data_IF_947373534154
#
_entry.id   IF_947373534154
#
_cell.length_a   1.000
_cell.length_b   1.000
_cell.length_c   1.000
_cell.angle_alpha   90.00
_cell.angle_beta   90.00
_cell.angle_gamma   90.00
#
_symmetry.space_group_name_H-M   'P 1'
#
loop_
_entity.id
_entity.type
_entity.pdbx_description
1 polymer ?
#
# COMPACT_ATOMS: atom_id res chain seq x y z
N UNK A 1 10.46 -12.43 14.86
CA UNK A 1 9.92 -11.71 13.53
C UNK A 1 10.00 -12.81 12.54
N UNK A 2 8.99 -13.13 12.08
CA UNK A 2 9.01 -14.64 10.89
C UNK A 2 9.45 -13.73 9.66
N UNK A 3 10.49 -14.22 9.08
CA UNK A 3 10.80 -14.08 7.73
C UNK A 3 10.32 -14.62 6.56
N UNK A 4 9.99 -13.83 5.97
CA UNK A 4 9.12 -14.28 4.57
C UNK A 4 10.21 -14.29 3.32
N UNK A 5 10.89 -15.10 2.55
CA UNK A 5 11.71 -14.77 1.47
C UNK A 5 10.22 -15.50 0.27
N UNK A 6 10.21 -14.33 -0.96
CA UNK A 6 9.20 -14.86 -1.82
C UNK A 6 10.30 -15.15 -3.00
N UNK A 7 10.83 -15.83 -3.46
CA UNK A 7 11.31 -16.44 -4.85
C UNK A 7 10.84 -16.29 -5.32
N UNK A 8 10.75 -15.27 -6.46
CA UNK A 8 10.25 -15.22 -7.73
C UNK A 8 10.93 -16.07 -9.08
N UNK A 9 11.10 -17.11 -9.52
CA UNK A 9 11.34 -18.11 -9.90
C UNK A 9 10.68 -17.86 -11.59
N UNK A 10 12.11 -16.55 -12.61
CA UNK A 10 12.33 -16.38 -13.50
C UNK A 10 13.21 -15.58 -14.20
N UNK A 11 14.60 -15.88 -14.38
CA UNK A 11 15.66 -14.22 -14.83
C UNK A 11 16.08 -13.69 -14.14
N UNK A 12 17.32 -13.61 -13.73
CA UNK A 12 17.53 -12.63 -12.60
C UNK A 12 16.91 -12.27 -11.19
N UNK A 13 16.84 -12.65 -10.48
CA UNK A 13 15.76 -12.53 -9.09
C UNK A 13 16.92 -11.51 -8.10
N UNK A 14 16.45 -9.88 -8.55
CA UNK A 14 16.80 -9.28 -7.57
C UNK A 14 15.92 -9.73 -6.21
N UNK A 15 16.70 -10.08 -4.87
CA UNK A 15 16.88 -10.34 -3.43
C UNK A 15 16.18 -8.57 -3.18
N UNK A 16 15.12 -8.58 -3.35
CA UNK A 16 15.01 -7.00 -2.14
C UNK A 16 14.98 -7.09 -0.53
N UNK A 17 15.48 -6.86 0.23
CA UNK A 17 14.93 -6.98 1.16
C UNK A 17 14.13 -5.78 1.74
N UNK A 18 13.07 -5.52 2.32
CA UNK A 18 11.72 -5.09 2.30
C UNK A 18 11.47 -5.12 4.14
N UNK A 19 11.26 -3.84 4.91
CA UNK A 19 10.51 -3.82 5.93
C UNK A 19 9.16 -4.16 5.85
N UNK A 20 8.77 -5.61 6.95
CA UNK A 20 7.03 -5.35 6.69
C UNK A 20 6.57 -4.16 6.94
N UNK A 21 7.08 -3.22 7.85
CA UNK A 21 6.56 -2.15 8.27
C UNK A 21 6.10 -1.55 7.24
N UNK A 22 4.34 -0.87 7.68
CA UNK A 22 3.89 0.25 6.35
C UNK A 22 3.67 1.28 7.48
N UNK A 23 4.13 2.03 6.64
CA UNK A 23 4.02 3.14 7.54
C UNK A 23 2.63 4.28 6.23
N UNK A 24 1.74 4.42 7.50
CA UNK A 24 0.36 5.14 6.75
C UNK A 24 0.53 6.58 6.61
N UNK A 25 0.01 7.05 5.70
CA UNK A 25 -0.64 7.96 5.53
C UNK A 25 -1.85 8.45 5.07
N UNK A 26 -2.00 9.47 5.91
CA UNK A 26 -4.04 9.78 6.33
C UNK A 26 -4.11 10.63 5.63
N UNK A 27 -5.16 10.71 4.77
CA UNK A 27 -6.00 11.38 3.71
C UNK A 27 -7.98 11.63 4.33
N UNK A 28 -7.70 13.16 5.01
CA UNK A 28 -9.23 13.68 5.13
C UNK A 28 -10.13 13.82 3.64
N UNK A 29 -11.06 13.60 3.89
CA UNK A 29 -12.01 13.18 2.70
C UNK A 29 -13.22 14.54 3.17
N UNK A 30 -13.23 15.95 2.57
CA UNK A 30 -14.26 16.89 2.84
C UNK A 30 -15.33 16.19 2.10
N UNK A 31 -16.06 14.97 1.82
CA UNK A 31 -17.38 15.07 1.55
C UNK A 31 -18.19 13.84 2.92
N UNK A 32 -19.61 13.72 2.99
CA UNK A 32 -20.01 13.13 4.23
C UNK A 32 -20.73 12.27 3.38
N UNK A 33 -20.73 10.52 3.92
CA UNK A 33 -20.98 9.18 3.54
C UNK A 33 -21.23 8.53 4.88
N UNK A 34 -22.18 7.54 3.85
CA UNK A 34 -22.01 6.24 5.21
C UNK A 34 -20.55 5.11 5.38
N UNK A 35 -20.76 4.69 6.16
CA UNK A 35 -19.49 3.99 6.68
C UNK A 35 -19.04 3.13 5.40
N UNK A 36 -20.26 2.26 4.78
CA UNK A 36 -19.66 1.32 3.62
C UNK A 36 -19.33 2.00 2.26
N UNK A 37 -20.00 3.70 1.82
CA UNK A 37 -19.23 4.31 0.91
C UNK A 37 -18.17 4.92 1.09
N UNK A 38 -17.90 5.58 2.02
CA UNK A 38 -16.79 5.84 2.78
C UNK A 38 -15.52 4.81 2.45
N UNK A 39 -15.78 3.67 3.18
CA UNK A 39 -15.06 2.40 2.59
C UNK A 39 -14.81 2.29 1.03
N UNK A 40 -15.71 2.50 0.25
CA UNK A 40 -15.84 1.87 -1.04
C UNK A 40 -14.84 2.90 -1.46
N UNK A 41 -15.24 4.19 -1.31
CA UNK A 41 -14.42 5.14 -1.85
C UNK A 41 -12.77 5.25 -1.37
N UNK A 42 -12.49 5.27 -0.04
CA UNK A 42 -11.11 4.86 0.21
C UNK A 42 -10.61 3.58 -0.43
N UNK A 43 -11.16 2.37 -0.94
CA UNK A 43 -10.55 1.29 -1.64
C UNK A 43 -10.33 1.41 -3.46
N UNK A 44 -11.36 2.50 -3.63
CA UNK A 44 -10.93 3.02 -4.98
C UNK A 44 -9.55 4.02 -5.11
N UNK A 45 -9.62 4.74 -4.16
CA UNK A 45 -8.95 6.11 -4.42
C UNK A 45 -7.48 5.65 -3.51
N UNK A 46 -7.46 4.91 -2.45
CA UNK A 46 -6.65 4.46 -1.38
C UNK A 46 -6.68 3.44 -1.07
N UNK A 47 -5.65 3.44 -0.15
CA UNK A 47 -5.87 1.59 0.67
C UNK A 47 -7.44 1.12 1.15
N UNK A 48 -7.74 1.98 1.76
CA UNK A 48 -8.72 1.68 2.94
C UNK A 48 -8.88 3.15 3.45
N UNK A 49 -9.96 2.94 4.29
CA UNK A 49 -10.34 3.59 5.70
C UNK A 49 -9.40 3.63 6.47
N UNK A 50 -9.13 4.62 7.24
CA UNK A 50 -8.07 5.08 8.05
C UNK A 50 -7.79 3.87 9.63
N UNK A 51 -6.54 3.14 9.28
CA UNK A 51 -6.37 1.88 9.93
C UNK A 51 -5.28 2.19 11.20
N UNK A 52 -5.61 2.30 12.11
CA UNK A 52 -5.12 2.97 13.45
C UNK A 52 -3.83 2.48 14.46
N UNK A 53 -2.84 1.93 14.31
CA UNK A 53 -1.87 1.27 14.65
C UNK A 53 -1.60 1.69 15.65
N UNK A 54 -1.51 2.79 16.38
CA UNK A 54 -0.61 3.47 17.43
C UNK A 54 -1.52 5.01 18.09
N UNK A 55 -0.96 5.25 18.65
CA UNK A 55 -0.89 7.04 19.31
C UNK A 55 -0.66 7.84 18.34
N UNK A 56 0.78 7.78 17.45
CA UNK A 56 1.08 8.59 16.43
C UNK A 56 0.10 8.49 15.39
N UNK A 57 -0.40 7.08 14.52
CA UNK A 57 -1.66 7.27 13.30
C UNK A 57 -2.36 7.47 13.98
N UNK A 58 -3.23 7.86 15.22
CA UNK A 58 -4.27 8.51 15.56
C UNK A 58 -4.52 9.75 15.70
N UNK A 59 -2.86 10.31 15.96
CA UNK A 59 -2.91 11.60 15.77
C UNK A 59 -2.88 11.97 14.58
N UNK A 60 -2.50 11.45 13.56
CA UNK A 60 -2.13 12.04 12.25
C UNK A 60 -3.52 12.11 11.61
N UNK A 61 -4.38 11.59 11.80
CA UNK A 61 -5.39 10.83 11.42
C UNK A 61 -6.17 12.06 11.42
N UNK A 62 -6.25 12.76 13.03
CA UNK A 62 -7.13 13.23 13.44
C UNK A 62 -6.71 15.16 13.36
N UNK A 63 -5.17 15.08 12.72
CA UNK A 63 -4.44 16.27 12.48
C UNK A 63 -5.09 16.77 11.17
N UNK A 64 -4.53 15.81 10.20
CA UNK A 64 -5.19 15.99 8.67
C UNK A 64 -6.44 16.08 8.75
N UNK A 65 -7.69 15.20 9.59
CA UNK A 65 -9.01 15.80 9.33
C UNK A 65 -9.40 16.89 10.26
N UNK A 66 -8.26 17.89 10.21
CA UNK A 66 -8.54 19.43 11.29
C UNK A 66 -9.24 19.44 12.47
N UNK A 67 -9.44 18.10 13.17
CA UNK A 67 -9.81 18.21 14.08
C UNK A 67 -11.17 17.70 14.18
N UNK A 68 -11.84 17.23 12.99
CA UNK A 68 -13.29 17.07 12.81
C UNK A 68 -13.42 16.00 13.19
N UNK A 69 -14.78 15.37 13.01
CA UNK A 69 -15.38 13.96 13.13
C UNK A 69 -15.49 13.23 12.07
N UNK A 70 -14.56 11.90 12.08
CA UNK A 70 -14.91 10.97 10.63
C UNK A 70 -14.98 9.77 11.17
N UNK A 71 -15.15 8.95 10.09
CA UNK A 71 -14.96 7.31 9.85
C UNK A 71 -13.71 6.58 9.86
N UNK A 72 -13.56 5.72 10.56
CA UNK A 72 -12.12 5.00 10.03
C UNK A 72 -12.25 3.50 10.04
N UNK A 73 -11.86 2.55 9.44
CA UNK A 73 -12.02 1.14 8.91
C UNK A 73 -12.15 0.48 10.34
N UNK A 74 -12.24 0.90 11.43
CA UNK A 74 -12.65 -0.34 12.54
C UNK A 74 -14.05 -0.53 12.84
N UNK A 75 -14.70 -1.68 12.47
CA UNK A 75 -15.88 -2.32 12.47
C UNK A 75 -16.58 -3.52 13.07
N UNK A 76 -17.29 -3.52 13.75
CA UNK A 76 -18.23 -4.47 14.58
C UNK A 76 -18.50 -5.83 13.92
N UNK A 77 -18.23 -7.20 13.43
CA UNK A 77 -18.31 -8.54 13.89
C UNK A 77 -17.11 -9.15 14.29
N UNK A 78 -16.04 -8.47 14.64
CA UNK A 78 -15.06 -8.86 16.02
C UNK A 78 -14.25 -8.14 15.75
N UNK A 79 -14.58 -6.73 16.23
CA UNK A 79 -13.30 -5.76 16.27
C UNK A 79 -12.02 -5.92 15.29
N UNK A 80 -12.35 -5.91 14.08
CA UNK A 80 -11.66 -5.76 12.72
C UNK A 80 -11.38 -4.75 12.20
N UNK A 81 -10.37 -4.28 12.00
CA UNK A 81 -10.29 -3.41 10.61
C UNK A 81 -10.82 -3.51 9.00
N UNK A 82 -11.14 -2.59 8.72
CA UNK A 82 -11.48 -3.21 6.95
C UNK A 82 -10.46 -3.84 5.88
N UNK A 83 -9.08 -3.62 6.26
CA UNK A 83 -7.95 -4.18 6.02
C UNK A 83 -7.96 -5.76 6.27
N UNK A 84 -8.35 -6.25 7.72
CA UNK A 84 -7.86 -7.67 8.37
C UNK A 84 -7.52 -8.98 7.79
N UNK A 85 -8.39 -9.33 6.07
CA UNK A 85 -8.03 -10.29 5.34
C UNK A 85 -7.21 -10.48 4.82
N UNK A 86 -6.12 -9.50 5.19
CA UNK A 86 -4.71 -9.34 4.13
C UNK A 86 -3.52 -9.05 4.61
N UNK A 87 -3.62 -8.77 5.82
CA UNK A 87 -2.33 -8.37 6.65
C UNK A 87 -1.99 -8.97 8.36
N UNK A 88 -0.88 -9.94 8.29
CA UNK A 88 -0.88 -10.43 9.88
C UNK A 88 0.05 -9.77 10.67
N UNK A 89 0.06 -8.49 10.51
CA UNK A 89 0.89 -7.36 11.29
C UNK A 89 -0.66 -6.37 12.37
N UNK A 90 -1.16 -6.83 12.06
CA UNK A 90 -2.24 -5.67 12.80
C UNK A 90 -2.49 -5.99 14.21
N UNK A 91 -1.30 -6.09 14.79
CA UNK A 91 -1.68 -5.97 16.53
C UNK A 91 -2.90 -5.25 17.07
N UNK A 92 -4.03 -5.42 16.51
CA UNK A 92 -5.00 -5.04 17.43
C UNK A 92 -4.93 -4.26 18.78
N UNK A 93 -3.67 -4.30 19.49
CA UNK A 93 -4.00 -4.31 21.31
C UNK A 93 -3.90 -2.19 21.16
N UNK A 94 -4.17 -1.85 19.97
CA UNK A 94 -3.93 -0.26 20.36
C UNK A 94 -5.67 -0.07 20.36
N UNK A 95 -6.22 1.10 21.28
CA UNK A 95 -7.84 1.57 20.76
C UNK A 95 -7.84 3.42 22.10
N UNK A 96 -8.34 3.45 21.35
CA UNK A 96 -8.63 4.98 22.23
C UNK A 96 -10.03 5.18 22.32
N UNK A 97 -10.43 4.45 22.71
CA UNK A 97 -12.35 4.68 23.06
C UNK A 97 -12.32 5.64 23.99
N UNK A 98 -13.65 6.07 23.90
CA UNK A 98 -14.09 7.46 24.69
C UNK A 98 -14.65 6.26 26.42
N UNK A 99 -14.26 6.83 26.94
CA UNK A 99 -14.78 5.98 28.71
C UNK A 99 -16.54 6.20 28.46
N UNK A 100 -17.48 4.95 28.36
CA UNK A 100 -18.95 5.13 28.52
C UNK A 100 -19.56 4.95 27.24
N UNK A 101 -19.19 4.79 25.82
CA UNK A 101 -19.68 4.12 24.75
C UNK A 101 -19.60 2.88 24.03
N UNK A 102 -20.71 1.89 24.79
CA UNK A 102 -21.19 0.90 24.39
C UNK A 102 -22.63 1.26 23.38
N UNK A 103 -22.71 2.20 22.56
CA UNK A 103 -24.41 1.71 21.60
C UNK A 103 -24.25 0.91 20.66
N UNK A 104 -25.61 0.72 20.15
CA UNK A 104 -25.50 -1.05 19.50
C UNK A 104 -25.34 -0.39 17.89
N UNK A 105 -24.41 0.64 17.55
CA UNK A 105 -23.75 1.18 16.59
C UNK A 105 -22.62 -0.73 15.93
N UNK A 106 -22.35 -0.31 14.71
CA UNK A 106 -21.45 -1.30 14.38
C UNK A 106 -19.96 -0.53 13.77
N UNK A 107 -20.53 0.48 13.79
CA UNK A 107 -18.85 1.25 12.73
C UNK A 107 -18.21 2.57 13.69
N UNK A 108 -17.04 2.96 13.53
CA UNK A 108 -16.25 3.37 14.55
C UNK A 108 -16.02 4.85 13.63
N UNK A 109 -16.14 5.91 14.62
CA UNK A 109 -15.90 7.29 14.24
C UNK A 109 -14.73 8.20 15.31
N UNK A 110 -14.21 8.42 15.14
CA UNK A 110 -12.78 9.40 15.75
C UNK A 110 -13.15 10.87 15.89
N UNK A 111 -13.42 11.25 16.85
CA UNK A 111 -14.26 12.65 17.85
C UNK A 111 -12.42 13.78 17.20
N UNK A 112 -13.08 14.79 17.67
CA UNK A 112 -11.79 16.34 17.93
C UNK A 112 -11.20 15.79 18.65
N UNK A 113 -11.31 15.05 19.61
CA UNK A 113 -10.23 14.98 20.53
C UNK A 113 -9.58 13.52 20.34
N UNK A 114 -9.47 13.05 19.41
CA UNK A 114 -8.80 11.49 19.10
C UNK A 114 -9.21 10.42 19.54
N UNK A 115 -10.32 10.66 20.64
CA UNK A 115 -11.29 9.24 20.88
C UNK A 115 -12.39 8.67 20.22
N UNK A 116 -12.02 7.37 20.34
CA UNK A 116 -13.17 6.47 19.17
C UNK A 116 -14.54 6.06 19.78
N UNK A 117 -15.34 6.38 19.39
CA UNK A 117 -17.07 5.83 19.29
C UNK A 117 -18.07 5.24 18.60
N UNK A 118 -18.59 4.25 18.87
CA UNK A 118 -19.52 3.58 18.12
C UNK A 118 -20.93 3.97 17.73
N UNK A 119 -20.75 4.46 16.69
CA UNK A 119 -22.04 4.83 15.41
C UNK A 119 -22.78 3.83 14.51
N UNK A 120 -23.74 4.26 14.18
CA UNK A 120 -24.60 3.38 13.45
C UNK A 120 -24.35 4.16 11.95
N UNK A 121 -23.98 2.42 11.59
CA UNK A 121 -23.24 2.78 10.27
C UNK A 121 -23.65 3.31 8.88
N UNK A 122 -25.27 3.65 9.46
CA UNK A 122 -25.91 4.08 8.20
C UNK A 122 -25.79 5.76 8.35
N UNK A 123 -25.32 6.28 9.45
CA UNK A 123 -24.78 7.50 9.86
C UNK A 123 -24.53 8.77 8.78
N UNK A 124 -24.12 9.50 8.34
CA UNK A 124 -23.47 10.56 7.64
C UNK A 124 -22.34 10.90 8.05
N UNK A 125 -21.16 11.25 8.03
CA UNK A 125 -20.20 11.57 8.97
C UNK A 125 -18.99 11.81 7.62
N UNK A 126 -17.86 12.84 7.62
CA UNK A 126 -16.75 12.68 7.11
C UNK A 126 -15.91 11.54 7.40
N UNK A 127 -14.95 11.54 6.11
CA UNK A 127 -14.22 10.09 6.51
C UNK A 127 -12.91 10.28 5.94
N UNK A 128 -11.55 9.50 6.96
CA UNK A 128 -10.25 9.45 6.35
C UNK A 128 -9.88 8.59 5.78
N UNK A 129 -9.09 8.59 5.11
CA UNK A 129 -8.75 6.99 4.06
C UNK A 129 -6.73 6.99 5.02
N UNK A 130 -6.29 5.99 4.41
CA UNK A 130 -5.22 6.28 4.23
C UNK A 130 -4.40 5.18 2.86
N UNK A 131 -3.32 5.43 3.10
CA UNK A 131 -2.73 4.77 1.40
C UNK A 131 -1.45 4.41 2.47
N UNK A 132 -0.95 3.26 2.01
CA UNK A 132 0.30 2.25 2.75
C UNK A 132 1.59 2.63 1.84
N UNK A 133 3.00 2.78 2.99
CA UNK A 133 3.84 2.97 2.30
C UNK A 133 5.12 2.33 2.32
N UNK A 134 5.84 1.72 1.88
CA UNK A 134 6.96 1.06 1.74
C UNK A 134 8.86 1.35 1.21
N UNK A 135 9.56 1.35 2.11
CA UNK A 135 10.78 1.59 1.94
C UNK A 135 11.67 0.24 1.15
N UNK A 136 12.44 0.44 0.25
CA UNK A 136 13.34 -0.21 -0.35
C UNK A 136 14.59 0.09 -0.33
N UNK A 137 15.61 -0.25 0.26
CA UNK A 137 16.81 -0.51 0.29
C UNK A 137 17.72 -0.92 -1.70
N UNK A 138 18.37 -0.13 -2.02
CA UNK A 138 18.72 -0.31 -3.65
C UNK A 138 20.24 -0.28 -3.39
N UNK A 139 21.15 -1.57 -3.48
CA UNK A 139 22.53 -1.31 -3.24
C UNK A 139 23.06 -1.44 -4.60
N UNK A 140 22.76 -0.03 -4.82
CA UNK A 140 23.60 0.76 -6.08
C UNK A 140 24.32 1.97 -5.90
N UNK A 141 25.48 1.87 -6.37
CA UNK A 141 26.01 3.16 -6.35
C UNK A 141 25.93 4.15 -7.46
N UNK A 142 25.10 5.23 -6.72
CA UNK A 142 24.67 6.09 -7.76
C UNK A 142 24.72 7.74 -7.70
N UNK A 143 24.64 8.87 -8.68
CA UNK A 143 24.68 9.87 -7.99
C UNK A 143 23.17 10.45 -7.29
N UNK A 144 22.63 11.08 -6.30
CA UNK A 144 21.50 11.56 -5.66
C UNK A 144 20.55 11.31 -7.45
N UNK A 145 20.60 12.37 -8.48
CA UNK A 145 19.28 12.30 -9.45
C UNK A 145 19.01 11.37 -10.16
N UNK A 146 20.22 10.67 -10.17
CA UNK A 146 20.04 9.04 -10.60
C UNK A 146 19.60 8.14 -10.08
N UNK A 147 19.93 7.82 -8.96
CA UNK A 147 18.81 7.20 -7.75
C UNK A 147 17.60 7.84 -7.61
N UNK A 148 17.43 8.92 -7.56
CA UNK A 148 15.90 9.19 -8.10
C UNK A 148 15.22 9.04 -9.03
N UNK A 149 15.98 9.30 -9.85
CA UNK A 149 15.50 8.37 -11.34
C UNK A 149 15.31 7.29 -11.37
N UNK A 150 16.11 6.54 -10.71
CA UNK A 150 15.98 4.86 -10.45
C UNK A 150 14.44 4.98 -10.19
N UNK A 151 14.49 5.20 -8.89
CA UNK A 151 13.30 5.33 -7.75
C UNK A 151 12.15 5.77 -8.34
N UNK A 152 11.33 6.64 -9.33
CA UNK A 152 10.91 6.80 -10.37
C UNK A 152 10.58 6.22 -11.56
N UNK A 153 11.49 5.69 -11.94
CA UNK A 153 10.96 4.55 -13.02
C UNK A 153 10.55 3.02 -12.43
N UNK A 154 10.62 2.71 -11.69
CA UNK A 154 10.50 1.15 -10.97
C UNK A 154 9.37 1.64 -9.77
N UNK A 155 9.32 2.54 -8.62
CA UNK A 155 8.76 2.70 -7.50
C UNK A 155 8.30 4.37 -7.65
N UNK A 156 7.97 4.68 -6.58
CA UNK A 156 7.12 6.38 -6.46
C UNK A 156 8.41 7.52 -6.41
N UNK A 157 9.13 7.18 -5.43
CA UNK A 157 10.06 8.21 -5.46
C UNK A 157 11.83 8.06 -4.38
N UNK A 158 12.70 8.97 -4.27
CA UNK A 158 13.33 8.69 -2.62
C UNK A 158 12.83 9.07 -1.72
N UNK A 159 13.35 7.84 -0.89
CA UNK A 159 12.45 7.84 0.60
C UNK A 159 12.15 9.10 1.05
N UNK A 160 11.16 9.33 1.36
CA UNK A 160 10.69 10.78 2.28
C UNK A 160 10.48 10.37 3.62
N UNK A 161 11.47 11.09 4.70
CA UNK A 161 10.99 10.55 6.09
C UNK A 161 10.68 12.04 7.16
N UNK A 162 9.44 11.65 7.39
CA UNK A 162 8.60 12.57 8.10
C UNK A 162 8.61 13.07 9.50
N UNK A 163 9.15 11.64 10.03
CA UNK A 163 9.10 11.44 11.94
C UNK A 163 10.10 10.68 12.12
N UNK A 164 10.55 10.34 13.76
CA UNK A 164 11.30 10.22 14.70
C UNK A 164 11.01 8.07 14.08
N UNK A 165 10.21 8.08 13.92
CA UNK A 165 9.87 6.90 14.45
C UNK A 165 10.15 6.18 12.77
N UNK A 166 9.80 6.54 11.71
CA UNK A 166 9.73 6.85 10.38
C UNK A 166 11.54 6.26 10.40
N UNK A 167 12.49 7.69 10.88
CA UNK A 167 13.47 7.30 10.41
C UNK A 167 14.16 6.16 11.14
N UNK A 168 13.69 5.97 12.61
CA UNK A 168 14.29 4.80 13.10
C UNK A 168 14.09 3.38 12.72
N UNK A 169 12.85 3.25 11.53
CA UNK A 169 12.36 2.06 10.97
C UNK A 169 12.87 1.93 10.12
N UNK A 170 13.26 3.08 9.27
CA UNK A 170 14.03 2.86 8.03
C UNK A 170 15.55 2.66 7.70
N UNK A 171 15.98 2.92 9.16
CA UNK A 171 17.76 2.94 9.54
C UNK A 171 17.98 1.18 9.95
N UNK A 172 16.94 0.47 10.11
CA UNK A 172 17.09 -1.07 10.17
C UNK A 172 17.13 -1.69 8.63
N UNK A 173 16.73 -0.84 7.71
CA UNK A 173 16.87 -1.41 6.54
C UNK A 173 18.64 -1.69 6.26
N UNK A 174 19.17 -0.38 6.24
CA UNK A 174 20.67 -0.03 5.98
C UNK A 174 21.46 -1.10 7.25
N UNK A 175 21.15 -1.40 8.54
CA UNK A 175 21.38 -2.33 9.52
C UNK A 175 21.90 -3.53 8.89
N UNK A 176 20.43 -3.89 8.52
CA UNK A 176 20.29 -5.91 8.06
C UNK A 176 21.41 -5.81 6.83
N UNK A 177 21.80 -4.90 6.54
CA UNK A 177 22.84 -5.26 5.28
C UNK A 177 24.44 -5.38 5.38
N UNK A 178 24.75 -4.95 6.30
CA UNK A 178 25.85 -5.01 7.32
C UNK A 178 26.66 -6.52 7.59
N UNK A 179 25.83 -7.40 7.75
CA UNK A 179 25.85 -8.83 8.16
C UNK A 179 26.80 -9.23 7.35
N UNK A 180 28.00 -9.21 7.12
CA UNK A 180 29.11 -9.97 6.48
C UNK A 180 30.60 -8.91 6.40
N UNK A 181 30.44 -7.77 7.14
CA UNK A 181 31.38 -7.16 7.28
C UNK A 181 31.74 -7.71 8.60
N UNK A 182 32.91 -9.17 8.04
CA UNK A 182 33.51 -9.57 9.14
C UNK A 182 34.33 -8.46 9.94
N UNK A 183 34.21 -8.46 11.47
CA UNK A 183 35.45 -7.49 12.20
C UNK A 183 36.61 -9.22 11.92
N UNK A 184 37.50 -9.23 11.01
CA UNK A 184 38.65 -9.82 11.00
C UNK A 184 39.65 -8.98 10.10
N UNK A 185 40.39 -8.87 11.32
CA UNK A 185 41.78 -8.87 10.81
C UNK A 185 42.28 -7.24 10.09
N UNK A 186 42.83 -6.63 11.51
CA UNK A 186 44.08 -5.73 11.58
C UNK A 186 45.13 -5.85 10.24
N UNK A 187 44.90 -4.80 9.34
CA UNK A 187 46.41 -5.02 8.14
C UNK A 187 46.51 -3.54 8.85
N UNK A 188 47.52 -3.68 9.50
CA UNK A 188 48.34 -1.92 9.84
C UNK A 188 49.40 -1.66 8.57
N UNK A 189 48.75 -0.70 7.53
CA UNK A 189 49.01 -0.68 6.37
C UNK A 189 48.72 0.08 5.39
N UNK A 190 47.69 0.06 5.55
CA UNK A 190 46.57 0.88 4.29
C UNK A 190 45.42 2.17 5.02
N UNK A 191 45.57 3.27 4.55
CA UNK A 191 44.63 3.85 4.75
C UNK A 191 43.10 3.90 4.42
N UNK A 192 43.02 2.89 4.56
CA UNK A 192 41.36 2.61 4.01
C UNK A 192 40.35 2.62 4.96
N UNK A 193 39.62 3.54 5.34
CA UNK A 193 38.68 3.63 6.42
C UNK A 193 37.41 2.49 6.19
N UNK A 194 36.40 1.83 7.17
CA UNK A 194 35.64 1.14 7.07
C UNK A 194 34.41 1.96 6.61
N UNK A 195 34.23 1.50 4.87
CA UNK A 195 33.00 2.18 4.18
C UNK A 195 31.69 1.90 5.02
N UNK A 196 31.24 3.08 6.01
CA UNK A 196 30.00 2.95 6.44
C UNK A 196 28.99 3.01 5.71
N UNK A 197 28.09 2.12 5.76
CA UNK A 197 26.77 2.33 4.86
C UNK A 197 26.12 3.84 4.59
N UNK A 198 25.89 4.47 3.80
CA UNK A 198 25.29 5.26 3.50
C UNK A 198 24.46 5.47 2.47
N UNK A 199 23.08 5.98 2.73
CA UNK A 199 22.06 5.75 1.57
C UNK A 199 21.19 7.15 1.35
N UNK A 200 21.30 7.28 0.30
CA UNK A 200 20.63 8.85 -0.13
C UNK A 200 18.99 8.66 0.13
N UNK A 201 18.39 9.44 0.72
CA UNK A 201 17.48 9.75 0.75
C UNK A 201 17.07 10.97 -0.13
N UNK A 202 15.56 11.65 0.10
CA UNK A 202 14.87 12.17 -0.78
C UNK A 202 14.97 13.76 -0.45
N UNK A 203 15.64 13.91 0.88
CA UNK A 203 16.06 15.60 0.66
C UNK A 203 16.78 16.30 0.47
N UNK A 204 16.69 17.84 -0.02
CA UNK A 204 17.52 18.68 -0.80
C UNK A 204 17.36 19.52 -0.33
N UNK A 205 18.19 20.48 -0.50
CA UNK A 205 18.86 21.65 -0.30
C UNK A 205 17.68 22.95 -0.57
N UNK A 206 17.00 22.73 -2.19
CA UNK A 206 16.28 23.79 -2.58
C UNK A 206 14.74 23.89 -1.79
N UNK A 207 14.69 24.62 -0.78
CA UNK A 207 14.06 24.82 0.11
C UNK A 207 13.51 23.96 1.47
N UNK A 208 15.04 22.54 1.27
CA UNK A 208 14.58 22.07 2.33
C UNK A 208 13.49 20.92 1.75
N UNK A 209 12.97 20.37 0.76
CA UNK A 209 11.59 19.80 0.59
C UNK A 209 12.22 18.17 0.06
N UNK A 210 11.49 17.49 0.51
CA UNK A 210 11.51 15.91 -0.10
C UNK A 210 11.04 15.95 -1.86
N UNK A 211 11.68 14.97 -2.66
CA UNK A 211 12.03 14.45 -3.34
C UNK A 211 10.84 14.66 -4.30
N UNK A 212 9.79 13.50 -3.53
CA UNK A 212 8.18 13.61 -3.89
C UNK A 212 7.45 14.90 -3.48
N UNK A 213 7.79 15.78 -3.55
CA UNK A 213 6.65 17.46 -3.14
C UNK A 213 6.38 17.56 -1.87
N UNK A 214 6.61 16.38 -0.76
CA UNK A 214 6.15 16.80 0.59
C UNK A 214 6.80 17.55 1.51
N UNK A 215 6.16 17.97 2.55
CA UNK A 215 7.01 18.99 3.39
C UNK A 215 7.81 17.93 4.30
N UNK A 216 8.81 18.90 4.90
CA UNK A 216 9.85 18.25 5.61
C UNK A 216 9.65 18.63 6.84
N UNK A 217 9.16 19.04 7.86
CA UNK A 217 8.89 19.61 9.06
C UNK A 217 9.79 18.80 10.31
N UNK A 218 10.39 17.40 9.61
CA UNK A 218 11.13 16.56 10.63
C UNK A 218 12.37 16.98 10.32
N UNK A 219 13.52 17.14 11.07
CA UNK A 219 14.80 16.73 10.20
C UNK A 219 15.63 15.69 11.66
N UNK A 220 16.52 14.94 10.77
CA UNK A 220 17.22 14.60 12.12
C UNK A 220 18.98 14.47 11.47
N UNK A 221 19.26 15.81 11.66
CA UNK A 221 20.47 16.50 11.14
C UNK A 221 21.62 15.83 12.28
N UNK A 222 22.43 15.45 11.60
CA UNK A 222 23.49 15.46 12.75
C UNK A 222 24.29 16.38 13.49
N UNK A 223 24.95 16.52 14.48
CA UNK A 223 25.60 18.03 14.56
C UNK A 223 26.64 18.34 14.08
N UNK A 224 26.43 19.97 13.22
CA UNK A 224 27.02 20.72 12.39
C UNK A 224 26.58 20.24 11.11
N UNK A 225 25.20 19.42 11.19
CA UNK A 225 25.07 19.83 9.60
C UNK A 225 23.42 20.40 9.92
N UNK A 226 23.21 21.34 8.40
CA UNK A 226 23.72 20.42 6.70
C UNK A 226 24.99 21.40 6.67
N UNK A 227 25.69 21.32 5.91
CA UNK A 227 27.14 21.73 5.40
C UNK A 227 26.24 22.83 4.01
N UNK A 228 26.73 23.87 4.52
CA UNK A 228 26.05 24.94 3.72
C UNK A 228 26.67 25.15 2.01
N UNK A 229 27.39 23.84 1.54
CA UNK A 229 28.60 23.80 0.67
C UNK A 229 27.48 22.72 -0.29
N UNK A 230 26.87 21.73 0.42
CA UNK A 230 26.23 20.54 0.12
C UNK A 230 24.63 20.67 -0.08
N UNK A 231 24.10 20.19 -1.09
CA UNK A 231 22.28 20.20 -1.60
C UNK A 231 21.74 18.74 -1.52
N UNK A 232 22.41 17.25 -0.93
CA UNK A 232 22.32 16.05 -1.67
C UNK A 232 22.15 15.66 0.03
N UNK A 233 20.97 14.68 0.21
CA UNK A 233 21.06 14.63 1.75
C UNK A 233 21.44 12.34 2.20
N UNK A 234 22.11 12.17 2.79
CA UNK A 234 22.52 10.42 3.28
C UNK A 234 21.71 10.55 4.93
N UNK A 235 21.57 9.44 4.50
CA UNK A 235 21.00 9.14 5.97
C UNK A 235 22.34 7.72 6.29
N UNK A 236 23.14 7.77 7.57
CA UNK A 236 24.17 7.27 8.39
C UNK A 236 23.43 6.57 9.62
N UNK A 237 23.79 5.00 9.38
CA UNK A 237 23.57 4.47 10.54
C UNK A 237 24.20 3.35 11.09
N UNK A 238 25.50 4.51 11.23
CA UNK A 238 26.95 3.99 12.02
C UNK A 238 25.94 4.73 13.59
N UNK A 239 25.65 5.40 13.51
CA UNK A 239 24.98 6.00 14.80
C UNK A 239 23.67 5.51 14.66
N UNK A 240 23.53 5.43 16.13
CA UNK A 240 22.14 4.90 16.65
C UNK A 240 20.57 5.29 16.53
N UNK A 241 21.02 6.60 16.39
CA UNK A 241 20.45 7.74 15.95
C UNK A 241 19.58 8.26 14.24
N UNK A 242 20.35 7.12 13.31
CA UNK A 242 20.19 7.77 11.88
C UNK A 242 20.40 8.67 11.72
N UNK A 243 21.44 9.29 11.60
CA UNK A 243 21.61 10.75 11.46
C UNK A 243 21.88 11.35 10.09
N UNK A 244 21.36 12.90 9.67
CA UNK A 244 21.03 12.52 8.26
C UNK A 244 22.69 14.21 8.33
N UNK A 245 22.98 13.41 6.78
CA UNK A 245 24.44 14.21 6.31
C UNK A 245 23.87 14.99 5.46
N UNK A 246 24.56 16.11 4.78
CA UNK A 246 24.60 16.76 3.64
C UNK A 246 26.14 16.35 3.07
N UNK A 247 25.61 15.86 1.66
CA UNK A 247 26.96 15.75 0.60
C UNK A 247 26.75 15.71 -0.69
N UNK A 248 27.75 16.07 -1.30
CA UNK A 248 27.62 16.52 -2.75
C UNK A 248 27.12 15.41 -3.82
N UNK A 249 25.76 16.30 -3.90
CA UNK A 249 25.33 15.28 -5.28
C UNK A 249 25.52 14.32 -6.29
N UNK A 250 27.21 14.63 -6.74
CA UNK A 250 27.65 13.93 -7.55
C UNK A 250 28.36 13.13 -6.86
N UNK A 251 28.23 12.39 -5.50
CA UNK A 251 29.21 11.26 -4.83
C UNK A 251 28.58 10.48 -5.20
N UNK A 252 28.57 8.82 -5.29
CA UNK A 252 27.76 7.70 -5.21
C UNK A 252 27.56 7.14 -3.84
N UNK A 253 26.42 6.83 -3.84
CA UNK A 253 26.01 6.17 -2.91
C UNK A 253 25.14 5.20 -2.77
N UNK A 254 24.49 4.06 -2.50
CA UNK A 254 23.01 3.48 -2.14
C UNK A 254 22.34 4.69 -1.88
N UNK A 255 20.78 4.05 -2.12
CA UNK A 255 19.74 4.54 -2.17
C UNK A 255 18.20 3.88 -1.15
N UNK A 256 17.65 4.99 -0.50
CA UNK A 256 16.43 4.32 -0.38
C UNK A 256 15.27 4.99 -1.17
N UNK A 257 14.56 4.53 -1.63
CA UNK A 257 13.05 3.86 -2.74
C UNK A 257 12.14 4.57 -1.49
N UNK A 258 10.96 5.00 -1.62
CA UNK A 258 9.84 4.32 -1.22
C UNK A 258 8.77 4.26 -2.41
N UNK A 259 7.86 3.37 -2.19
CA UNK A 259 6.77 2.76 -3.11
C UNK A 259 5.70 2.73 -2.20
N UNK A 260 4.29 3.40 -2.85
CA UNK A 260 3.16 3.18 -2.09
C UNK A 260 2.28 2.01 -2.35
N UNK A 261 1.93 1.08 -1.24
CA UNK A 261 1.48 -0.15 -1.38
C UNK A 261 -0.14 0.15 -2.19
N UNK A 262 -0.15 0.18 -3.39
CA UNK A 262 -1.22 -0.03 -4.37
C UNK A 262 -1.95 -1.08 -4.06
N UNK A 263 -3.49 -0.74 -2.94
CA UNK A 263 -4.53 -2.17 -3.27
C UNK A 263 -4.72 -2.78 -4.75
N UNK A 264 -4.05 -4.21 -4.04
CA UNK A 264 -4.74 -4.80 -5.77
C UNK A 264 -6.19 -4.88 -5.41
N UNK A 265 -6.88 -3.72 -6.53
CA UNK A 265 -8.37 -3.87 -6.34
C UNK A 265 -8.33 -5.25 -7.10
N UNK A 266 -8.75 -6.28 -6.06
CA UNK A 266 -9.22 -7.64 -6.54
C UNK A 266 -10.68 -7.27 -6.78
N UNK A 267 -11.21 -6.73 -8.17
CA UNK A 267 -12.34 -6.62 -8.86
C UNK A 267 -12.87 -8.41 -9.46
N UNK A 268 -13.81 -8.87 -8.63
CA UNK A 268 -14.68 -10.34 -9.27
C UNK A 268 -15.18 -9.93 -10.66
N UNK A 269 -15.10 -10.72 -11.45
CA UNK A 269 -15.94 -10.36 -13.05
C UNK A 269 -16.79 -11.84 -12.89
N UNK A 270 -17.89 -11.34 -12.68
CA UNK A 270 -19.29 -12.67 -12.98
C UNK A 270 -18.96 -12.75 -14.89
N UNK A 271 -18.77 -14.18 -15.10
CA UNK A 271 -19.25 -14.34 -15.94
C UNK A 271 -20.41 -15.42 -16.83
N UNK A 272 -21.05 -15.08 -17.43
CA UNK A 272 -22.20 -15.75 -17.97
C UNK A 272 -22.40 -16.03 -19.32
N UNK A 273 -22.15 -17.56 -19.38
CA UNK A 273 -21.73 -18.55 -20.76
C UNK A 273 -23.28 -18.31 -21.35
N UNK A 274 -23.29 -18.22 -22.65
CA UNK A 274 -24.67 -18.45 -23.40
C UNK A 274 -24.74 -20.02 -23.87
N UNK A 275 -25.95 -20.65 -23.37
CA UNK A 275 -26.22 -21.77 -23.90
C UNK A 275 -25.16 -22.68 -25.15
N UNK A 276 -25.25 -23.73 -24.61
CA UNK A 276 -23.93 -24.16 -25.93
C UNK A 276 -22.95 -24.11 -25.65
N UNK A 277 -22.50 -23.61 -24.98
CA UNK A 277 -20.95 -23.20 -24.96
C UNK A 277 -20.04 -24.34 -24.13
N UNK A 278 -18.91 -24.62 -24.55
CA UNK A 278 -17.76 -25.50 -24.16
C UNK A 278 -17.64 -25.51 -22.92
N UNK A 279 -17.24 -26.68 -22.15
CA UNK A 279 -17.13 -26.71 -20.39
C UNK A 279 -16.15 -25.73 -20.05
N UNK A 280 -16.54 -24.92 -18.72
CA UNK A 280 -15.93 -24.03 -18.73
C UNK A 280 -14.61 -24.21 -17.56
N UNK A 281 -14.58 -25.49 -17.19
CA UNK A 281 -13.52 -26.19 -17.16
C UNK A 281 -12.55 -26.73 -17.62
N UNK A 282 -12.76 -26.62 -18.78
CA UNK A 282 -11.70 -26.80 -19.59
C UNK A 282 -10.58 -25.97 -19.69
N UNK A 283 -8.95 -26.04 -19.59
CA UNK A 283 -8.19 -25.42 -19.55
C UNK A 283 -8.03 -24.35 -20.58
N UNK A 284 -8.34 -25.26 -21.93
CA UNK A 284 -8.21 -24.44 -22.89
C UNK A 284 -8.68 -23.14 -23.24
N UNK A 285 -9.90 -23.23 -22.93
CA UNK A 285 -11.55 -22.52 -22.92
C UNK A 285 -11.09 -21.61 -21.57
N UNK A 286 -10.43 -21.73 -20.94
CA UNK A 286 -10.38 -20.89 -19.69
C UNK A 286 -9.05 -19.94 -20.18
N UNK A 287 -7.95 -20.43 -20.70
CA UNK A 287 -6.59 -19.50 -21.55
C UNK A 287 -7.18 -18.78 -22.19
N UNK A 288 -8.19 -18.48 -23.16
CA UNK A 288 -9.16 -18.20 -24.28
C UNK A 288 -9.63 -17.10 -23.53
N UNK A 289 -10.72 -17.11 -22.79
CA UNK A 289 -11.11 -16.14 -22.03
C UNK A 289 -10.14 -15.16 -21.48
N UNK A 290 -9.31 -16.06 -20.56
CA UNK A 290 -8.05 -14.62 -19.83
C UNK A 290 -7.60 -14.14 -20.86
N UNK A 291 -7.21 -14.53 -21.94
CA UNK A 291 -6.52 -13.99 -22.88
C UNK A 291 -7.59 -12.71 -24.09
N UNK A 292 -8.36 -12.92 -23.88
CA UNK A 292 -9.82 -11.96 -24.21
C UNK A 292 -10.01 -10.63 -23.42
N UNK A 293 -10.19 -11.16 -22.11
CA UNK A 293 -10.12 -10.36 -21.41
C UNK A 293 -9.28 -9.14 -21.29
N UNK A 294 -7.74 -9.78 -21.13
CA UNK A 294 -6.45 -8.83 -20.91
C UNK A 294 -6.43 -8.07 -22.18
N UNK A 295 -6.85 -8.41 -23.85
CA UNK A 295 -6.65 -7.79 -24.57
C UNK A 295 -7.98 -6.16 -24.51
N UNK A 296 -9.18 -6.72 -24.59
CA UNK A 296 -10.08 -5.51 -23.79
C UNK A 296 -9.87 -4.67 -22.99
N UNK A 297 -9.39 -5.25 -21.95
CA UNK A 297 -8.82 -4.23 -20.18
C UNK A 297 -7.68 -3.52 -21.32
N UNK A 298 -6.33 -3.79 -22.18
CA UNK A 298 -5.26 -2.81 -22.88
C UNK A 298 -6.44 -1.76 -23.94
N UNK A 299 -7.30 -2.53 -24.25
CA UNK A 299 -8.41 -1.80 -25.59
C UNK A 299 -8.70 -0.65 -25.10
N UNK A 300 -8.73 -0.37 -23.52
CA UNK A 300 -9.56 0.38 -22.62
C UNK A 300 -8.73 1.42 -22.17
N UNK A 301 -7.33 1.31 -22.46
CA UNK A 301 -6.33 1.70 -21.53
C UNK A 301 -5.85 1.07 -20.25
N UNK A 302 -6.55 0.22 -19.58
CA UNK A 302 -5.61 -0.72 -18.69
C UNK A 302 -4.40 -1.49 -18.77
N UNK A 303 -3.43 -0.70 -18.82
CA UNK A 303 -1.98 -1.51 -19.33
C UNK A 303 -1.02 -1.61 -18.19
N UNK A 304 -1.37 -1.55 -16.95
CA UNK A 304 -0.64 -2.02 -16.50
C UNK A 304 -0.34 -3.61 -15.41
N UNK A 305 0.49 -4.05 -14.75
CA UNK A 305 0.04 -5.82 -14.45
C UNK A 305 -1.40 -6.40 -14.17
N UNK A 306 -2.23 -6.36 -14.90
CA UNK A 306 -3.12 -7.05 -14.32
C UNK A 306 -3.44 -8.58 -14.35
N UNK A 307 -2.93 -9.20 -13.43
CA UNK A 307 -2.82 -10.43 -13.10
C UNK A 307 -4.31 -11.39 -13.14
N UNK A 308 -4.76 -11.76 -14.44
CA UNK A 308 -5.76 -12.45 -14.39
C UNK A 308 -5.83 -13.66 -13.83
N UNK A 309 -6.98 -14.49 -13.07
CA UNK A 309 -6.76 -15.42 -12.71
C UNK A 309 -8.50 -16.30 -12.40
N UNK A 310 -8.33 -17.63 -12.92
CA UNK A 310 -9.81 -17.92 -12.34
C UNK A 310 -9.68 -18.29 -10.50
N UNK A 311 -11.07 -18.44 -10.52
CA UNK A 311 -11.03 -18.43 -8.67
C UNK A 311 -11.58 -19.99 -9.02
N UNK A 312 -10.99 -20.83 -8.39
CA UNK A 312 -11.77 -22.51 -7.57
C UNK A 312 -12.52 -22.54 -6.95
N UNK A 313 -13.52 -23.26 -7.44
CA UNK A 313 -14.81 -23.23 -7.28
C UNK A 313 -14.92 -24.29 -5.51
N UNK A 314 -13.40 -24.21 -5.03
CA UNK A 314 -13.53 -25.03 -3.39
C UNK A 314 -13.28 -24.26 -2.54
N UNK A 315 -14.61 -23.37 -2.43
CA UNK A 315 -15.25 -23.15 -1.12
C UNK A 315 -16.63 -22.41 -0.74
N UNK A 316 -17.32 -23.19 -1.19
CA UNK A 316 -18.97 -22.42 -0.87
C UNK A 316 -19.08 -22.18 0.18
N UNK A 317 -18.48 -20.88 0.65
CA UNK A 317 -18.43 -19.75 1.65
C UNK A 317 -19.72 -19.15 1.10
N UNK A 318 -20.85 -19.52 1.55
CA UNK A 318 -22.37 -18.81 1.03
C UNK A 318 -21.71 -17.25 1.37
N UNK A 319 -21.38 -16.08 0.78
CA UNK A 319 -21.35 -14.90 0.70
C UNK A 319 -22.96 -14.63 0.50
N UNK A 320 -24.15 -15.06 1.48
CA UNK A 320 -25.12 -14.83 0.85
C UNK A 320 -25.19 -12.53 1.44
N UNK A 321 -26.22 -12.42 0.34
CA UNK A 321 -26.48 -10.83 0.15
C UNK A 321 -26.42 -10.58 1.58
N UNK A 322 -25.74 -9.11 1.78
CA UNK A 322 -25.72 -8.08 2.78
C UNK A 322 -25.25 -6.82 1.84
N UNK A 323 -26.50 -6.69 1.15
CA UNK A 323 -26.71 -5.54 0.55
C UNK A 323 -27.47 -4.75 1.89
N UNK A 324 -27.47 -3.79 2.50
CA UNK A 324 -28.64 -3.27 3.27
C UNK A 324 -29.61 -2.73 2.53
N UNK A 325 -30.52 -2.61 2.94
CA UNK A 325 -32.00 -2.50 2.39
C UNK A 325 -31.97 -1.23 1.87
N UNK A 326 -32.43 -1.07 0.31
CA UNK A 326 -32.65 0.51 -0.05
C UNK A 326 -31.52 1.27 -0.22
N UNK A 327 -31.39 1.46 -1.77
CA UNK A 327 -31.67 2.25 -2.37
C UNK A 327 -31.49 1.89 -4.31
N UNK A 328 -32.02 2.10 -5.25
CA UNK A 328 -31.89 1.79 -6.38
C UNK A 328 -31.41 2.92 -7.35
N UNK A 329 -29.90 2.78 -7.12
CA UNK A 329 -28.74 3.19 -8.13
C UNK A 329 -27.38 2.83 -8.43
N UNK A 330 -27.55 1.81 -9.12
CA UNK A 330 -26.58 1.44 -8.92
C UNK A 330 -25.97 1.63 -10.55
N UNK A 331 -24.96 1.74 -10.67
CA UNK A 331 -24.27 1.98 -12.09
C UNK A 331 -24.22 1.07 -13.31
N UNK A 332 -24.55 1.28 -13.95
CA UNK A 332 -24.91 -0.09 -15.11
C UNK A 332 -23.72 -1.53 -15.32
N UNK A 333 -24.32 -2.19 -14.86
CA UNK A 333 -23.47 -3.58 -15.07
C UNK A 333 -22.99 -3.63 -16.71
N UNK A 334 -21.49 -3.55 -16.66
CA UNK A 334 -20.23 -3.46 -17.65
C UNK A 334 -20.66 -5.13 -18.14
N UNK A 335 -22.05 -5.47 -19.32
CA UNK A 335 -22.40 -6.52 -20.19
C UNK A 335 -21.08 -6.25 -20.99
N UNK A 336 -19.96 -7.56 -20.93
CA UNK A 336 -19.05 -7.87 -21.96
C UNK A 336 -19.87 -8.69 -22.87
N UNK A 337 -20.66 -9.09 -23.65
CA UNK A 337 -21.09 -9.71 -24.66
C UNK A 337 -19.35 -10.48 -25.28
N UNK A 338 -19.27 -11.29 -25.04
CA UNK A 338 -18.01 -12.70 -25.69
C UNK A 338 -18.73 -13.23 -26.89
N UNK A 339 -18.26 -12.86 -28.35
CA UNK A 339 -18.55 -14.32 -29.47
C UNK A 339 -17.62 -14.89 -29.55
N UNK A 340 -17.68 -16.28 -28.77
CA UNK A 340 -17.25 -16.99 -29.32
C UNK A 340 -18.20 -18.01 -30.39
N UNK A 341 -17.35 -18.28 -31.46
CA UNK A 341 -17.97 -18.13 -33.12
C UNK A 341 -18.94 -19.54 -33.02
N UNK A 342 -19.70 -18.98 -33.65
CA UNK A 342 -20.35 -20.55 -34.34
C UNK A 342 -21.86 -21.31 -34.85
N UNK A 343 -22.98 -20.11 -34.70
CA UNK A 343 -24.29 -20.45 -35.04
C UNK A 343 -25.16 -21.85 -34.44
N UNK A 344 -26.64 -21.82 -34.34
CA UNK A 344 -27.60 -21.80 -33.39
C UNK A 344 -28.27 -23.59 -33.00
N UNK A 345 -29.38 -23.07 -31.99
CA UNK A 345 -30.95 -23.73 -31.68
C UNK A 345 -30.77 -24.66 -31.04
N UNK A 346 -31.49 -24.84 -29.43
CA UNK A 346 -32.13 -25.11 -29.15
C UNK A 346 -32.50 -25.07 -27.21
N UNK A 347 -33.05 -24.89 -26.52
CA UNK A 347 -33.46 -24.96 -25.08
C UNK A 347 -33.10 -25.13 -23.38
N UNK A 348 -33.66 -24.50 -22.96
CA UNK A 348 -33.54 -24.46 -20.94
C UNK A 348 -32.83 -26.04 -20.38
N UNK A 349 -32.36 -26.05 -19.40
CA UNK A 349 -32.31 -26.10 -18.18
C UNK A 349 -31.00 -25.69 -17.62
N UNK A 350 -31.25 -25.29 -15.83
CA UNK A 350 -30.52 -24.38 -15.10
C UNK A 350 -29.45 -25.23 -14.71
N UNK A 351 -28.69 -24.48 -13.93
CA UNK A 351 -27.60 -23.80 -12.45
C UNK A 351 -26.42 -23.95 -13.54
N UNK A 352 -25.38 -22.65 -13.28
CA UNK A 352 -23.93 -22.24 -13.19
C UNK A 352 -23.47 -21.18 -13.54
N UNK A 353 -23.10 -20.86 -12.13
CA UNK A 353 -22.91 -19.20 -12.45
C UNK A 353 -21.32 -19.60 -11.84
N UNK A 354 -20.27 -18.83 -12.27
CA UNK A 354 -18.77 -18.67 -12.19
C UNK A 354 -18.23 -17.30 -12.53
N UNK A 355 -17.23 -16.67 -11.54
CA UNK A 355 -16.76 -15.92 -11.30
C UNK A 355 -15.29 -15.93 -11.64
N UNK A 356 -15.01 -14.89 -12.27
CA UNK A 356 -13.28 -14.24 -12.78
C UNK A 356 -12.69 -13.03 -11.60
N UNK A 357 -11.48 -12.92 -11.75
CA UNK A 357 -10.97 -11.94 -10.67
C UNK A 357 -10.06 -11.45 -11.60
N UNK A 358 -10.20 -10.08 -11.69
CA UNK A 358 -9.19 -9.16 -12.57
C UNK A 358 -8.63 -8.34 -10.88
N UNK A 359 -7.67 -8.38 -10.41
CA UNK A 359 -6.61 -7.82 -10.14
C UNK A 359 -6.01 -6.36 -10.61
N UNK A 360 -6.64 -4.88 -10.59
CA UNK A 360 -5.86 -4.38 -11.25
C UNK A 360 -5.83 -3.07 -9.85
N UNK A 361 -4.52 -2.47 -10.08
CA UNK A 361 -3.97 -1.08 -9.47
C UNK A 361 -5.23 0.04 -10.29
N UNK A 362 -5.63 0.53 -8.95
CA UNK A 362 -6.31 1.88 -9.41
C UNK A 362 -5.24 2.60 -9.41
N UNK A 363 -5.57 4.10 -10.20
CA UNK A 363 -4.96 5.34 -10.61
C UNK A 363 -5.92 6.22 -9.86
#
# INVERSE_FOLDING_TARGET
MTRRCVIFLLISGWCHVHTDYIIRRFHAIDQKETWAKAQSYCRDKFNDLATIMDQTNNADAQQVAANGKFWIGLYHTSWKWSQDDKDAQLDNSFSSWASKELGDGKCVSVSALGLWSVRDCGAQSFFTCYSGEHHILEKQLMTWLDARRFCRSRYSDLSSIKTQQQNQEVSRLLQNVTGGASETESDEGSGGGVSVPMAWIGLYRHFWKWSDQSSAPYSQWATEQPDESKDCVVMDVKSSSADWFSRSCSEKHDFLCHSDIRASVLRSVKLRLSSGSADVNDPTLQDAILRQMKEKLEERGINEEVKLRWRDNVSHREEEERAPPGDSSHPEAVRLRLQVGGAPVFHLDRRGWWGLVAVGGAW
#
